data_IF_123081630627
#
_entry.id   IF_123081630627
#
_cell.length_a   1.000
_cell.length_b   1.000
_cell.length_c   1.000
_cell.angle_alpha   90.00
_cell.angle_beta   90.00
_cell.angle_gamma   90.00
#
_symmetry.space_group_name_H-M   'P 1'
#
loop_
_entity.id
_entity.type
_entity.pdbx_description
1 polymer ?
#
# COMPACT_ATOMS: atom_id res chain seq x y z
N UNK A 1 36.80 -7.59 -0.15
CA UNK A 1 35.86 -7.29 1.18
C UNK A 1 35.10 -8.54 0.78
N UNK A 2 34.81 -9.43 1.84
CA UNK A 2 33.78 -10.27 2.12
C UNK A 2 32.34 -9.72 1.87
N UNK A 3 31.68 -9.98 0.53
CA UNK A 3 30.30 -9.49 -0.06
C UNK A 3 29.20 -10.10 1.18
N UNK A 4 29.38 -10.69 2.22
CA UNK A 4 28.50 -10.85 3.13
C UNK A 4 28.99 -9.88 4.38
N UNK A 5 29.74 -9.39 4.65
CA UNK A 5 29.86 -8.34 5.57
C UNK A 5 29.65 -6.92 5.05
N UNK A 6 29.72 -6.81 3.41
CA UNK A 6 29.60 -5.69 3.17
C UNK A 6 27.64 -5.44 3.16
N UNK A 7 27.12 -6.38 2.68
CA UNK A 7 25.78 -6.35 2.46
C UNK A 7 25.18 -6.38 4.10
N UNK A 8 25.84 -7.39 5.22
CA UNK A 8 25.77 -6.31 6.74
C UNK A 8 25.58 -4.99 7.30
N UNK A 9 27.03 -4.84 6.95
CA UNK A 9 26.95 -3.21 6.79
C UNK A 9 25.83 -2.32 6.24
N UNK A 10 25.68 -2.70 4.68
CA UNK A 10 24.62 -1.87 4.63
C UNK A 10 23.27 -1.80 5.12
N UNK A 11 22.70 -3.73 5.36
CA UNK A 11 21.64 -3.37 6.45
C UNK A 11 21.41 -2.83 6.98
N UNK A 12 22.61 -2.77 8.14
CA UNK A 12 22.69 -1.75 9.13
C UNK A 12 22.39 -0.74 9.24
N UNK A 13 23.38 0.05 7.92
CA UNK A 13 23.02 1.39 7.74
C UNK A 13 21.56 1.62 7.31
N UNK A 14 20.88 0.94 6.42
CA UNK A 14 19.55 1.05 6.41
C UNK A 14 18.57 1.01 7.47
N UNK A 15 18.69 -0.13 8.89
CA UNK A 15 17.95 0.07 9.61
C UNK A 15 18.07 1.15 10.38
N UNK A 16 19.64 1.64 10.48
CA UNK A 16 19.42 3.05 11.57
C UNK A 16 18.94 3.64 10.54
N UNK A 17 19.14 4.54 9.66
CA UNK A 17 18.61 5.48 8.44
C UNK A 17 17.02 5.46 8.93
N UNK A 18 16.49 4.10 8.85
CA UNK A 18 15.11 3.42 9.36
C UNK A 18 14.26 4.81 10.30
N UNK A 19 15.61 4.54 11.41
CA UNK A 19 14.75 4.78 12.87
C UNK A 19 15.01 6.63 12.44
N UNK A 20 16.34 6.75 11.95
CA UNK A 20 16.79 8.42 12.38
C UNK A 20 15.69 9.21 11.16
N UNK A 21 15.96 8.90 9.88
CA UNK A 21 15.64 9.69 9.00
C UNK A 21 14.54 10.24 8.74
N UNK A 22 13.27 9.55 9.04
CA UNK A 22 11.99 10.63 9.81
C UNK A 22 11.96 11.90 10.49
N UNK A 23 13.10 11.79 11.77
CA UNK A 23 13.28 12.92 12.71
C UNK A 23 14.21 13.93 11.88
N UNK A 24 15.10 13.38 11.28
CA UNK A 24 15.75 14.74 9.93
C UNK A 24 15.28 15.30 9.24
N UNK A 25 14.06 14.57 8.47
CA UNK A 25 13.52 14.98 7.36
C UNK A 25 11.94 16.28 8.21
N UNK A 26 11.52 15.58 9.40
CA UNK A 26 10.52 16.79 9.92
C UNK A 26 10.30 18.18 9.15
N UNK A 27 11.69 18.39 8.98
CA UNK A 27 12.18 20.21 8.32
C UNK A 27 12.03 20.71 6.94
N UNK A 28 12.21 19.57 6.54
CA UNK A 28 12.42 19.54 4.93
C UNK A 28 11.10 18.93 3.88
N UNK A 29 11.16 19.69 3.21
CA UNK A 29 10.09 19.01 1.68
C UNK A 29 10.80 17.89 1.28
N UNK A 30 10.74 16.90 1.50
CA UNK A 30 10.97 15.17 1.11
C UNK A 30 10.33 14.65 1.64
N UNK A 31 9.83 13.60 1.01
CA UNK A 31 9.39 12.32 2.03
C UNK A 31 10.34 11.58 1.88
N UNK A 32 10.25 10.31 3.16
CA UNK A 32 11.08 8.95 2.89
C UNK A 32 11.08 8.47 2.39
N UNK A 33 9.93 8.02 1.17
CA UNK A 33 10.43 7.09 -0.24
C UNK A 33 11.46 7.82 -0.93
N UNK A 34 11.13 9.47 -1.27
CA UNK A 34 12.32 10.02 -2.30
C UNK A 34 13.75 9.61 -1.92
N UNK A 35 14.37 9.57 -0.08
CA UNK A 35 15.19 9.47 0.38
C UNK A 35 15.88 7.90 -0.26
N UNK A 36 14.98 6.79 0.28
CA UNK A 36 15.33 5.73 0.01
C UNK A 36 15.61 5.19 -1.60
N UNK A 37 15.16 6.00 -2.55
CA UNK A 37 15.06 6.03 -3.94
C UNK A 37 16.60 6.77 -3.87
N UNK A 38 17.28 7.45 -3.96
CA UNK A 38 18.34 8.29 -3.97
C UNK A 38 19.66 7.41 -3.49
N UNK A 39 19.14 6.87 -2.11
CA UNK A 39 20.07 5.76 -1.87
C UNK A 39 20.74 4.85 -2.37
N UNK A 40 19.69 3.89 -2.72
CA UNK A 40 19.67 3.03 -3.87
C UNK A 40 20.36 3.55 -4.91
N UNK A 41 19.95 4.60 -5.77
CA UNK A 41 20.84 4.89 -6.95
C UNK A 41 22.40 5.12 -6.40
N UNK A 42 22.90 5.55 -5.26
CA UNK A 42 24.21 6.26 -4.87
C UNK A 42 24.95 4.74 -4.45
N UNK A 43 24.39 3.93 -3.75
CA UNK A 43 24.97 2.40 -3.18
C UNK A 43 24.78 2.02 -4.65
N UNK A 44 24.09 1.77 -5.61
CA UNK A 44 23.91 1.43 -7.18
C UNK A 44 25.62 1.67 -7.57
N UNK A 45 25.95 2.96 -7.63
CA UNK A 45 27.21 3.42 -8.04
C UNK A 45 28.70 3.22 -7.08
N UNK A 46 28.46 2.89 -6.33
CA UNK A 46 29.72 2.26 -5.45
C UNK A 46 29.94 0.51 -5.84
N UNK A 47 31.35 0.67 -6.11
CA UNK A 47 31.96 -0.84 -6.30
C UNK A 47 32.10 -1.61 -5.12
N UNK A 48 31.81 -1.60 -3.89
CA UNK A 48 31.85 -1.79 -2.71
C UNK A 48 30.80 -2.34 -2.36
N UNK A 49 29.31 -2.36 -3.05
CA UNK A 49 28.14 -3.22 -2.93
C UNK A 49 27.29 -3.54 -3.46
N UNK A 50 27.65 -4.68 -3.45
CA UNK A 50 26.67 -5.76 -4.46
C UNK A 50 25.27 -5.93 -3.97
N UNK A 51 24.41 -4.68 -4.30
CA UNK A 51 23.16 -4.80 -3.88
C UNK A 51 22.92 -5.84 -4.68
N UNK A 52 22.04 -7.12 -3.75
CA UNK A 52 20.96 -7.83 -4.99
C UNK A 52 21.17 -7.69 -6.10
N UNK A 53 21.22 -8.37 -7.14
CA UNK A 53 20.36 -7.63 -8.56
C UNK A 53 18.87 -7.64 -8.41
N UNK A 54 18.66 -6.49 -8.42
CA UNK A 54 16.96 -6.35 -7.79
C UNK A 54 15.83 -6.07 -9.35
N UNK A 55 16.26 -5.99 -10.36
CA UNK A 55 15.91 -5.87 -11.36
C UNK A 55 14.99 -7.35 -11.42
N UNK A 56 13.18 -6.69 -11.06
CA UNK A 56 12.43 -7.61 -10.93
C UNK A 56 11.85 -8.25 -12.69
N UNK A 57 12.88 -8.12 -13.73
CA UNK A 57 12.73 -8.61 -14.75
C UNK A 57 13.22 -10.38 -14.55
N UNK A 58 14.57 -10.17 -14.19
CA UNK A 58 15.47 -11.17 -13.99
C UNK A 58 15.19 -12.10 -12.84
N UNK A 59 14.34 -11.66 -11.68
CA UNK A 59 14.21 -12.34 -10.51
C UNK A 59 12.85 -11.91 -9.68
N UNK A 60 11.95 -12.11 -11.15
CA UNK A 60 10.48 -11.86 -10.40
C UNK A 60 9.75 -12.66 -9.30
N UNK A 61 10.56 -13.87 -9.24
CA UNK A 61 9.70 -14.21 -8.06
C UNK A 61 10.35 -13.77 -6.59
N UNK A 62 11.29 -13.45 -6.61
CA UNK A 62 11.96 -12.57 -5.47
C UNK A 62 11.00 -10.68 -5.11
N UNK A 63 10.78 -10.58 -6.29
CA UNK A 63 9.80 -9.08 -6.30
C UNK A 63 8.50 -9.53 -6.05
N UNK A 64 8.20 -10.58 -6.80
CA UNK A 64 6.65 -10.89 -6.12
C UNK A 64 6.94 -11.16 -4.58
N UNK A 65 7.72 -11.97 -3.93
CA UNK A 65 7.53 -12.42 -2.40
C UNK A 65 7.74 -11.53 -1.73
N UNK A 66 8.94 -10.31 -1.78
CA UNK A 66 8.95 -8.90 -0.93
C UNK A 66 8.03 -8.19 -1.24
N UNK A 67 7.49 -7.78 -2.58
CA UNK A 67 6.47 -6.94 -2.65
C UNK A 67 5.11 -7.19 -1.84
N UNK A 68 4.76 -8.79 -1.66
CA UNK A 68 3.52 -9.48 -1.30
C UNK A 68 3.77 -9.40 -0.08
N UNK A 69 4.85 -9.88 1.02
CA UNK A 69 5.19 -9.38 2.29
C UNK A 69 5.18 -8.03 2.98
N UNK A 70 5.60 -7.50 2.67
CA UNK A 70 5.27 -5.60 2.42
C UNK A 70 3.64 -5.26 2.24
N UNK A 71 3.20 -5.41 1.49
CA UNK A 71 1.87 -5.19 1.27
C UNK A 71 0.94 -6.04 2.20
N UNK A 72 0.93 -7.13 2.55
CA UNK A 72 0.07 -7.41 4.15
C UNK A 72 0.66 -7.16 5.45
N UNK A 73 1.79 -6.65 5.41
CA UNK A 73 1.89 -6.21 6.29
C UNK A 73 1.38 -4.48 6.47
N UNK A 74 1.76 -3.99 5.68
CA UNK A 74 0.77 -2.20 5.21
C UNK A 74 -0.60 -2.93 5.84
N UNK A 75 -1.51 -3.69 5.12
CA UNK A 75 -2.82 -3.74 5.01
C UNK A 75 -3.18 -3.94 6.20
N UNK A 76 -2.36 -4.92 7.33
CA UNK A 76 -2.83 -5.20 8.86
C UNK A 76 -2.49 -3.39 9.21
N UNK A 77 -1.30 -2.87 9.33
CA UNK A 77 -1.04 -1.40 9.62
C UNK A 77 -2.88 -0.65 9.43
N UNK A 78 -2.67 -0.54 8.09
CA UNK A 78 -4.10 0.41 7.71
C UNK A 78 -4.97 0.11 8.42
N UNK A 79 -6.01 -1.32 8.25
CA UNK A 79 -7.13 -1.48 8.90
C UNK A 79 -6.87 -1.42 10.76
N UNK A 80 -6.28 -1.50 11.37
CA UNK A 80 -5.70 -1.23 12.62
C UNK A 80 -5.77 0.78 12.87
N UNK A 81 -5.65 1.07 12.37
CA UNK A 81 -5.85 2.73 12.19
C UNK A 81 -7.33 2.94 11.79
N UNK A 82 -8.27 2.33 11.30
CA UNK A 82 -9.55 2.66 11.13
C UNK A 82 -10.24 2.61 12.97
N UNK A 83 -11.25 3.97 13.01
CA UNK A 83 -11.36 3.71 13.75
C UNK A 83 -13.42 3.59 13.40
N UNK A 84 -13.84 4.21 12.33
CA UNK A 84 -14.93 4.35 11.20
C UNK A 84 -15.37 2.98 11.93
N UNK A 85 -16.70 2.11 12.44
CA UNK A 85 -17.18 0.66 11.80
C UNK A 85 -17.22 0.24 10.63
N UNK A 86 -17.53 -0.67 10.33
CA UNK A 86 -17.38 -0.96 8.86
C UNK A 86 -19.16 -0.96 8.28
N UNK A 87 -19.57 -0.22 7.46
CA UNK A 87 -20.88 -0.29 7.42
C UNK A 87 -21.31 0.64 5.49
N UNK A 88 -22.54 0.49 5.06
CA UNK A 88 -22.52 0.53 3.87
C UNK A 88 -23.03 2.25 3.81
N UNK A 89 -23.64 3.14 4.58
CA UNK A 89 -23.74 4.47 4.87
C UNK A 89 -22.21 5.63 5.48
N UNK A 90 -21.71 4.82 6.56
CA UNK A 90 -20.80 4.99 6.81
C UNK A 90 -19.42 4.77 5.84
N UNK A 91 -19.00 4.31 5.21
CA UNK A 91 -18.19 3.86 4.23
C UNK A 91 -18.63 4.41 2.93
N UNK A 92 -19.75 5.20 2.80
CA UNK A 92 -20.34 5.23 1.31
C UNK A 92 -19.09 6.18 0.27
N UNK A 93 -18.34 6.91 1.20
CA UNK A 93 -17.01 7.36 -0.07
C UNK A 93 -16.06 6.43 -0.36
N UNK A 94 -15.77 5.68 0.06
CA UNK A 94 -14.68 3.94 -0.04
C UNK A 94 -15.67 3.45 -0.87
N UNK A 95 -16.96 2.90 -0.96
CA UNK A 95 -17.51 2.16 -1.48
C UNK A 95 -17.30 2.82 -2.90
N UNK A 96 -17.63 4.24 -3.15
CA UNK A 96 -17.79 4.82 -4.42
C UNK A 96 -16.25 5.03 -5.51
N UNK A 97 -15.53 5.12 -4.48
CA UNK A 97 -14.14 4.46 -4.69
C UNK A 97 -13.72 3.70 -5.43
N UNK A 98 -14.02 2.55 -5.08
CA UNK A 98 -13.96 1.19 -5.18
C UNK A 98 -14.68 0.50 -5.89
N UNK A 99 -16.56 1.11 -6.59
CA UNK A 99 -17.07 0.50 -7.33
C UNK A 99 -17.12 1.08 -8.42
N UNK A 100 -16.42 2.76 -8.30
CA UNK A 100 -16.77 3.55 -9.52
C UNK A 100 -15.17 4.06 -10.15
N UNK A 101 -14.76 4.54 -9.31
CA UNK A 101 -12.83 5.03 -9.75
C UNK A 101 -11.83 4.30 -9.86
N UNK A 102 -12.21 2.69 -9.02
CA UNK A 102 -11.01 2.06 -9.57
C UNK A 102 -11.39 1.08 -10.96
N UNK A 103 -12.36 0.87 -10.93
CA UNK A 103 -12.97 0.17 -12.74
C UNK A 103 -12.89 1.23 -13.62
N UNK A 104 -13.27 2.19 -13.44
CA UNK A 104 -13.12 3.63 -14.70
C UNK A 104 -11.64 3.48 -14.66
N UNK A 105 -10.36 3.44 -13.54
CA UNK A 105 -9.20 3.86 -13.79
C UNK A 105 -8.35 2.36 -14.30
N UNK A 106 -8.84 1.43 -13.89
CA UNK A 106 -8.74 0.23 -14.75
C UNK A 106 -8.78 0.44 -16.60
N UNK A 107 -10.33 0.54 -16.78
CA UNK A 107 -10.61 0.72 -18.51
C UNK A 107 -9.33 2.07 -18.63
N UNK A 108 -9.58 3.06 -18.20
CA UNK A 108 -9.07 4.33 -18.90
C UNK A 108 -7.55 3.92 -19.17
N UNK A 109 -6.95 3.14 -17.98
CA UNK A 109 -5.28 2.85 -18.22
C UNK A 109 -4.85 2.03 -18.88
N UNK A 110 -5.91 0.75 -19.21
CA UNK A 110 -6.09 -0.85 -20.22
C UNK A 110 -5.90 -0.44 -21.86
N UNK A 111 -7.08 1.55 -21.78
CA UNK A 111 -6.96 1.79 -22.84
C UNK A 111 -5.95 2.75 -23.33
N UNK A 112 -5.62 3.35 -22.76
CA UNK A 112 -4.01 4.10 -22.83
C UNK A 112 -3.12 3.11 -23.41
N UNK A 113 -3.07 1.84 -22.47
CA UNK A 113 -1.83 0.81 -23.06
C UNK A 113 -2.29 0.38 -24.35
N UNK A 114 -3.76 0.07 -24.52
CA UNK A 114 -3.60 -0.80 -25.81
C UNK A 114 -3.72 0.39 -27.03
N UNK A 115 -4.57 1.93 -26.93
CA UNK A 115 -4.20 2.67 -27.78
C UNK A 115 -2.95 3.55 -27.96
N UNK A 116 -2.01 3.77 -26.99
CA UNK A 116 -0.53 4.66 -27.39
C UNK A 116 0.44 3.45 -26.79
N UNK A 117 0.33 3.13 -26.53
CA UNK A 117 1.70 1.73 -26.05
C UNK A 117 1.15 0.45 -27.30
N UNK A 118 0.13 -0.03 -27.92
CA UNK A 118 0.16 -0.96 -28.95
C UNK A 118 0.20 -2.39 -27.84
N UNK A 119 -0.56 -2.08 -26.63
CA UNK A 119 -0.77 -3.67 -26.46
C UNK A 119 -1.41 -4.03 -26.55
N UNK A 120 -1.35 -5.60 -26.70
CA UNK A 120 -2.37 -6.65 -26.53
C UNK A 120 -3.38 -6.49 -25.62
N UNK A 121 -4.65 -7.30 -25.79
CA UNK A 121 -6.06 -7.00 -24.56
C UNK A 121 -5.32 -7.17 -23.36
N UNK A 122 -4.94 -8.55 -22.81
CA UNK A 122 -4.32 -9.02 -21.70
C UNK A 122 -3.48 -7.97 -20.97
N UNK A 123 -2.34 -7.66 -22.28
CA UNK A 123 -1.40 -6.97 -21.67
C UNK A 123 -1.98 -5.53 -21.08
N UNK A 124 -2.67 -5.16 -21.95
CA UNK A 124 -3.08 -3.82 -21.31
C UNK A 124 -4.20 -3.36 -20.59
N UNK A 125 -4.83 -4.76 -20.12
CA UNK A 125 -5.99 -4.89 -19.07
C UNK A 125 -5.05 -5.36 -17.73
N UNK A 126 -3.92 -5.96 -17.95
CA UNK A 126 -2.41 -6.58 -16.72
C UNK A 126 -2.22 -4.98 -16.01
N UNK A 127 -1.79 -3.81 -17.36
CA UNK A 127 -1.51 -2.27 -16.47
C UNK A 127 -2.58 -1.71 -15.74
N UNK A 128 -3.36 -1.93 -16.60
CA UNK A 128 -4.66 -0.85 -16.01
C UNK A 128 -5.20 -1.62 -14.66
N UNK A 129 -5.24 -3.30 -14.18
CA UNK A 129 -5.35 -3.20 -13.12
C UNK A 129 -4.44 -3.42 -12.36
N UNK A 130 -3.21 -3.94 -12.29
CA UNK A 130 -1.91 -3.36 -11.69
C UNK A 130 -1.22 -1.83 -11.19
N UNK A 131 -2.07 -0.98 -12.09
CA UNK A 131 -1.61 0.55 -11.64
C UNK A 131 -3.62 0.99 -11.12
N UNK A 132 -4.21 0.62 -11.11
CA UNK A 132 -5.69 0.96 -10.30
C UNK A 132 -5.59 1.19 -8.86
N UNK A 133 -4.72 0.08 -8.26
CA UNK A 133 -4.72 0.67 -6.78
C UNK A 133 -3.78 1.60 -6.27
N UNK A 134 -4.41 1.99 -4.88
CA UNK A 134 -3.24 3.30 -4.27
C UNK A 134 -2.66 2.62 -3.38
N UNK A 135 -1.53 2.59 -3.00
CA UNK A 135 -0.34 2.25 -2.25
C UNK A 135 -0.48 2.71 -0.72
N UNK A 136 -0.86 2.17 0.56
CA UNK A 136 -1.02 2.29 1.70
C UNK A 136 0.20 2.99 1.95
N UNK A 137 1.18 2.22 1.95
CA UNK A 137 3.11 2.31 2.29
C UNK A 137 2.98 3.73 2.19
N UNK A 138 2.98 4.18 1.04
CA UNK A 138 3.66 5.40 0.29
C UNK A 138 2.96 6.74 0.49
N UNK A 139 1.25 6.16 1.32
CA UNK A 139 0.35 7.10 1.16
C UNK A 139 0.18 7.31 3.24
N UNK A 140 1.33 6.99 3.56
CA UNK A 140 1.32 6.80 5.12
C UNK A 140 0.85 8.59 5.54
N UNK A 141 1.42 9.44 4.95
CA UNK A 141 1.39 10.88 5.22
C UNK A 141 0.33 11.74 5.36
N UNK A 142 -0.82 10.97 4.42
CA UNK A 142 -2.36 11.41 4.06
C UNK A 142 -3.07 10.58 4.80
N UNK A 143 -2.52 9.22 5.26
CA UNK A 143 -3.69 8.48 5.80
C UNK A 143 -4.16 8.74 7.93
N UNK A 144 -5.09 8.24 8.11
CA UNK A 144 -5.96 8.02 9.53
C UNK A 144 -4.56 8.29 9.99
N UNK A 145 -4.33 8.62 11.21
CA UNK A 145 -3.71 8.68 12.57
C UNK A 145 -3.42 7.49 13.27
N UNK A 146 -2.60 7.45 14.53
CA UNK A 146 -2.50 5.51 15.15
C UNK A 146 -3.76 5.64 15.95
N UNK A 147 -4.17 4.77 16.39
CA UNK A 147 -5.85 4.23 16.81
C UNK A 147 -5.88 5.10 18.28
N UNK A 148 -7.32 5.78 17.85
CA UNK A 148 -7.68 6.54 19.21
C UNK A 148 -7.41 8.02 19.47
N UNK A 149 -6.20 8.66 18.37
CA UNK A 149 -5.64 9.88 17.90
C UNK A 149 -7.00 10.72 17.55
N UNK A 150 -7.98 10.52 17.69
CA UNK A 150 -9.25 11.09 16.54
C UNK A 150 -8.93 12.10 15.71
N UNK A 151 -7.67 11.94 14.84
CA UNK A 151 -7.42 12.33 13.81
C UNK A 151 -8.33 11.68 12.45
N UNK A 152 -8.97 11.08 12.17
CA UNK A 152 -10.11 10.26 11.39
C UNK A 152 -10.87 11.52 11.19
N UNK A 153 -10.64 12.23 9.76
CA UNK A 153 -11.49 12.84 9.13
C UNK A 153 -11.73 12.19 7.91
N UNK A 154 -13.12 13.04 7.19
CA UNK A 154 -13.51 11.99 5.70
C UNK A 154 -12.27 12.05 4.61
N UNK A 155 -11.56 13.06 4.75
CA UNK A 155 -10.73 12.50 3.60
C UNK A 155 -9.17 11.68 3.88
N UNK A 156 -8.80 11.75 5.28
CA UNK A 156 -8.05 10.39 5.27
C UNK A 156 -8.63 9.18 5.69
N UNK A 157 -9.93 9.33 5.77
CA UNK A 157 -10.54 7.62 5.68
C UNK A 157 -10.79 7.19 4.71
N UNK A 158 -11.27 8.00 3.50
CA UNK A 158 -11.29 7.70 2.46
C UNK A 158 -10.36 7.16 1.87
N UNK A 159 -9.20 8.02 2.10
CA UNK A 159 -7.79 7.40 1.40
C UNK A 159 -7.22 6.31 1.94
N UNK A 160 -7.22 6.16 3.07
CA UNK A 160 -6.81 4.66 4.19
C UNK A 160 -7.48 3.36 3.87
N UNK A 161 -9.13 3.99 3.94
CA UNK A 161 -9.87 2.65 3.61
C UNK A 161 -9.33 2.05 1.60
N UNK A 162 -9.88 3.16 1.25
CA UNK A 162 -9.37 2.90 -0.35
C UNK A 162 -8.07 1.82 -0.73
N UNK A 163 -7.01 2.47 0.00
CA UNK A 163 -5.53 1.71 -0.15
C UNK A 163 -5.63 0.71 0.43
N UNK A 164 -6.30 0.61 1.69
CA UNK A 164 -6.20 -0.95 2.06
C UNK A 164 -7.34 -2.03 1.40
N UNK A 165 -8.33 -1.64 0.50
CA UNK A 165 -9.39 -2.41 0.18
C UNK A 165 -9.12 -2.75 -1.59
N UNK A 166 -8.00 -1.62 -2.01
CA UNK A 166 -8.02 -1.43 -3.85
C UNK A 166 -7.20 -2.37 -3.60
N UNK A 167 -5.90 -3.20 -3.58
CA UNK A 167 -4.51 -4.02 -3.34
C UNK A 167 -5.78 -5.54 -3.45
N UNK A 168 -6.92 -5.88 -2.77
CA UNK A 168 -7.08 -6.77 -2.66
C UNK A 168 -8.47 -7.08 -3.98
N UNK A 169 -8.97 -6.08 -4.25
CA UNK A 169 -10.04 -5.81 -5.16
C UNK A 169 -9.72 -5.37 -6.78
N UNK A 170 -8.10 -5.57 -6.66
CA UNK A 170 -7.56 -5.67 -7.75
C UNK A 170 -7.36 -6.90 -8.69
N UNK A 171 -7.13 -8.09 -7.52
CA UNK A 171 -7.10 -9.41 -8.18
C UNK A 171 -8.05 -9.65 -9.06
N UNK A 172 -9.48 -9.93 -9.43
CA UNK A 172 -10.16 -10.54 -10.24
C UNK A 172 -9.88 -9.67 -11.54
N UNK A 173 -9.69 -8.64 -11.59
CA UNK A 173 -9.06 -8.25 -12.78
C UNK A 173 -7.72 -8.52 -13.83
N UNK A 174 -6.68 -9.07 -12.28
CA UNK A 174 -5.58 -9.00 -12.93
C UNK A 174 -5.39 -10.67 -12.96
N UNK A 175 -6.67 -11.65 -12.38
CA UNK A 175 -6.91 -12.93 -13.05
C UNK A 175 -7.78 -12.80 -14.42
N UNK A 176 -8.57 -11.78 -14.70
CA UNK A 176 -9.29 -11.84 -15.85
C UNK A 176 -8.01 -11.68 -17.08
N UNK A 177 -6.92 -10.78 -16.85
CA UNK A 177 -5.63 -10.54 -17.67
C UNK A 177 -5.19 -11.54 -18.04
N UNK A 178 -5.05 -12.65 -16.95
CA UNK A 178 -4.29 -14.54 -16.41
C UNK A 178 -4.81 -14.77 -18.13
N UNK A 179 -6.34 -14.90 -17.57
CA UNK A 179 -6.70 -15.83 -17.90
C UNK A 179 -7.17 -15.80 -19.68
N UNK A 180 -7.00 -14.25 -20.33
CA UNK A 180 -7.00 -13.78 -21.34
C UNK A 180 -5.47 -14.48 -21.98
N UNK A 181 -4.33 -14.14 -22.01
CA UNK A 181 -3.27 -14.30 -22.01
C UNK A 181 -2.84 -15.57 -22.00
N UNK A 182 -3.56 -16.99 -21.09
CA UNK A 182 -3.92 -17.95 -20.87
C UNK A 182 -3.19 -18.72 -22.86
N UNK A 183 -2.21 -19.70 -23.18
CA UNK A 183 -1.98 -20.00 -24.03
C UNK A 183 -3.39 -20.80 -24.97
N UNK A 184 -4.27 -21.58 -24.38
CA UNK A 184 -5.57 -21.92 -24.57
C UNK A 184 -6.44 -20.72 -25.24
N UNK A 185 -6.32 -19.31 -24.53
CA UNK A 185 -7.48 -18.59 -24.90
C UNK A 185 -8.57 -18.32 -23.64
N UNK A 186 -9.35 -17.52 -23.35
CA UNK A 186 -10.60 -17.61 -23.21
C UNK A 186 -11.42 -18.47 -23.65
N UNK A 187 -11.25 -19.95 -23.03
CA UNK A 187 -12.41 -21.12 -23.91
C UNK A 187 -13.76 -20.99 -23.31
N UNK A 188 -14.73 -21.54 -23.79
CA UNK A 188 -16.00 -21.66 -23.55
C UNK A 188 -16.22 -21.71 -22.02
N UNK A 189 -17.08 -20.58 -21.74
CA UNK A 189 -17.53 -20.07 -20.21
C UNK A 189 -16.59 -19.69 -19.09
N UNK A 190 -15.92 -19.00 -20.20
CA UNK A 190 -14.05 -18.62 -18.96
C UNK A 190 -14.72 -17.49 -18.39
N UNK A 191 -15.69 -16.76 -18.79
CA UNK A 191 -16.58 -15.76 -18.10
C UNK A 191 -17.20 -15.90 -16.94
N UNK A 192 -18.26 -17.44 -17.32
CA UNK A 192 -18.63 -18.17 -15.76
C UNK A 192 -17.86 -18.09 -14.60
N UNK A 193 -16.52 -18.60 -14.77
CA UNK A 193 -15.90 -19.16 -14.17
C UNK A 193 -15.43 -17.57 -13.40
N UNK A 194 -14.85 -17.22 -14.19
CA UNK A 194 -13.72 -15.63 -13.15
C UNK A 194 -14.98 -15.62 -12.40
N UNK A 195 -16.10 -15.20 -13.02
CA UNK A 195 -17.35 -14.36 -12.12
C UNK A 195 -18.04 -15.14 -10.97
N UNK A 196 -18.06 -16.65 -10.99
CA UNK A 196 -17.90 -17.65 -9.85
C UNK A 196 -16.98 -17.72 -8.99
N UNK A 197 -15.67 -17.80 -9.35
CA UNK A 197 -14.72 -18.01 -8.63
C UNK A 197 -13.75 -16.84 -8.58
N UNK A 198 -13.02 -16.01 -9.71
CA UNK A 198 -12.50 -15.34 -8.76
C UNK A 198 -12.98 -14.13 -8.66
N UNK A 199 -14.02 -13.73 -8.75
CA UNK A 199 -15.20 -12.39 -8.26
C UNK A 199 -15.59 -12.74 -7.30
N UNK A 200 -16.47 -13.50 -7.39
CA UNK A 200 -17.52 -14.30 -6.28
C UNK A 200 -17.04 -15.06 -4.82
N UNK A 201 -16.56 -16.35 -5.35
CA UNK A 201 -15.97 -16.98 -4.36
C UNK A 201 -14.70 -16.34 -3.47
N UNK A 202 -13.64 -16.29 -3.99
CA UNK A 202 -12.23 -15.49 -3.73
C UNK A 202 -12.53 -14.13 -3.12
N UNK A 203 -13.18 -13.46 -3.34
CA UNK A 203 -13.84 -12.30 -2.17
C UNK A 203 -14.88 -12.58 -1.15
N UNK A 204 -15.50 -13.36 -1.42
CA UNK A 204 -16.44 -13.81 -0.34
C UNK A 204 -15.69 -14.55 0.67
N UNK A 205 -14.82 -15.61 0.23
CA UNK A 205 -13.87 -16.37 1.34
C UNK A 205 -12.84 -15.07 1.73
N UNK A 206 -12.42 -14.34 1.20
CA UNK A 206 -11.47 -13.28 1.61
C UNK A 206 -12.07 -12.67 3.03
N UNK A 207 -13.37 -12.26 2.71
CA UNK A 207 -13.90 -11.21 3.98
C UNK A 207 -14.20 -12.01 4.75
N UNK A 208 -14.79 -13.73 4.71
CA UNK A 208 -15.28 -14.75 5.87
C UNK A 208 -14.02 -14.64 6.58
N UNK A 209 -13.33 -15.27 6.19
CA UNK A 209 -12.09 -15.81 6.63
C UNK A 209 -10.86 -14.25 7.25
N UNK A 210 -11.32 -12.97 7.06
CA UNK A 210 -11.09 -12.36 7.26
C UNK A 210 -11.85 -11.72 8.81
N UNK A 211 -13.08 -11.98 8.49
CA UNK A 211 -13.92 -11.57 9.73
C UNK A 211 -13.33 -12.82 10.73
N UNK A 212 -13.44 -13.84 10.27
CA UNK A 212 -13.61 -15.22 11.24
C UNK A 212 -11.84 -14.80 11.62
N UNK A 213 -10.43 -15.14 11.09
CA UNK A 213 -9.35 -14.91 11.84
C UNK A 213 -9.72 -13.57 12.90
N UNK A 214 -10.29 -12.62 12.44
CA UNK A 214 -9.62 -11.43 13.01
C UNK A 214 -11.11 -11.25 14.35
N UNK A 215 -12.10 -12.33 14.32
CA UNK A 215 -13.04 -12.63 15.61
C UNK A 215 -11.75 -13.38 16.38
N UNK A 216 -10.97 -14.52 15.96
CA UNK A 216 -10.78 -15.63 17.08
C UNK A 216 -9.53 -14.75 17.42
N UNK A 217 -8.34 -13.62 16.53
CA UNK A 217 -7.27 -13.26 17.20
C UNK A 217 -7.85 -12.45 17.99
N UNK A 218 -8.40 -11.42 18.20
CA UNK A 218 -9.31 -10.45 19.18
C UNK A 218 -9.66 -11.44 20.16
N UNK A 219 -10.58 -12.60 20.20
CA UNK A 219 -10.75 -13.25 21.13
C UNK A 219 -9.32 -13.80 22.04
N UNK A 220 -8.34 -14.24 21.72
CA UNK A 220 -6.78 -14.65 22.06
C UNK A 220 -6.63 -13.62 22.85
N UNK A 221 -6.69 -12.16 21.87
CA UNK A 221 -5.85 -11.00 22.51
C UNK A 221 -6.95 -10.92 23.71
N UNK A 222 -7.56 -10.61 23.78
CA UNK A 222 -8.62 -9.28 24.94
C UNK A 222 -9.94 -10.17 25.74
N UNK A 223 -10.08 -11.09 25.50
CA UNK A 223 -10.89 -12.28 25.99
C UNK A 223 -10.67 -13.25 26.94
N UNK A 224 -10.13 -14.03 25.98
CA UNK A 224 -9.25 -15.71 27.24
C UNK A 224 -8.82 -14.67 28.67
N UNK A 225 -8.73 -15.66 29.75
CA UNK A 225 -8.79 -15.29 31.17
C UNK A 225 -7.33 -14.94 31.18
N UNK A 226 -7.39 -13.66 32.08
CA UNK A 226 -6.35 -12.58 32.52
C UNK A 226 -4.94 -13.44 32.28
N UNK A 227 -4.54 -14.95 32.70
CA UNK A 227 -2.91 -15.07 32.40
C UNK A 227 -2.38 -15.39 30.67
N UNK A 228 -3.26 -16.09 29.94
CA UNK A 228 -3.53 -16.19 29.05
C UNK A 228 -3.81 -15.10 27.50
N UNK A 229 -4.17 -14.03 27.94
CA UNK A 229 -4.55 -12.88 26.79
C UNK A 229 -3.00 -12.63 26.40
N UNK A 230 -2.78 -12.22 24.99
CA UNK A 230 -2.00 -11.81 24.72
C UNK A 230 -1.73 -10.21 24.99
N UNK A 231 -2.91 -9.50 24.89
CA UNK A 231 -2.49 -8.16 25.04
C UNK A 231 -1.91 -7.70 26.81
N UNK A 232 -1.33 -8.71 27.20
CA UNK A 232 -0.79 -8.97 28.58
C UNK A 232 0.99 -8.86 28.41
N UNK A 233 1.36 -8.83 27.17
CA UNK A 233 2.65 -8.94 26.87
C UNK A 233 2.81 -8.00 26.36
N UNK A 234 2.38 -7.04 26.01
CA UNK A 234 2.69 -5.62 25.46
C UNK A 234 3.59 -5.74 23.80
N UNK A 235 3.56 -6.94 23.56
CA UNK A 235 4.47 -7.50 22.56
C UNK A 235 3.57 -7.05 20.94
N UNK A 236 3.88 -6.44 20.13
CA UNK A 236 3.53 -5.90 19.01
C UNK A 236 4.09 -6.84 17.78
N UNK A 237 4.76 -8.16 18.26
CA UNK A 237 4.88 -9.04 16.91
C UNK A 237 3.96 -9.80 17.03
N UNK A 238 2.77 -9.66 17.73
CA UNK A 238 1.45 -10.36 17.30
C UNK A 238 0.72 -9.67 16.45
N UNK A 239 1.04 -8.66 16.11
CA UNK A 239 0.75 -7.93 14.43
C UNK A 239 0.87 -8.60 13.56
N UNK A 240 2.40 -9.13 13.63
CA UNK A 240 3.18 -9.95 12.22
C UNK A 240 2.40 -11.07 12.18
N UNK A 241 2.51 -11.92 13.54
CA UNK A 241 2.15 -13.37 13.33
C UNK A 241 0.32 -13.02 13.12
N UNK A 242 -0.93 -12.30 13.24
CA UNK A 242 -2.07 -12.53 12.87
C UNK A 242 -1.67 -11.98 11.47
N UNK A 243 -0.91 -11.20 10.51
CA UNK A 243 -0.88 -11.26 9.17
C UNK A 243 -0.39 -12.29 8.74
N UNK A 244 0.09 -12.77 8.82
CA UNK A 244 0.91 -14.01 8.47
C UNK A 244 -0.33 -15.19 8.80
N UNK A 245 -1.12 -15.40 9.84
CA UNK A 245 -1.97 -16.64 9.83
C UNK A 245 -3.07 -16.17 9.16
N UNK A 246 -3.69 -14.60 9.09
CA UNK A 246 -5.09 -14.26 8.13
C UNK A 246 -4.76 -14.64 6.89
N UNK A 247 -3.52 -14.59 6.54
CA UNK A 247 -3.04 -14.27 4.83
C UNK A 247 -3.54 -15.72 4.29
N UNK A 248 -2.02 -16.88 5.28
CA UNK A 248 -2.23 -18.22 4.89
C UNK A 248 -3.29 -18.65 5.08
N UNK A 249 -4.08 -18.70 5.83
CA UNK A 249 -5.56 -19.51 5.95
C UNK A 249 -6.51 -18.83 4.91
N UNK A 250 -6.39 -17.94 4.87
CA UNK A 250 -7.16 -17.27 3.65
C UNK A 250 -6.86 -18.26 2.17
N UNK A 251 -5.48 -18.01 1.66
CA UNK A 251 -4.73 -18.41 0.39
C UNK A 251 -5.13 -20.10 0.26
N UNK A 252 -4.57 -20.59 1.60
CA UNK A 252 -5.22 -22.36 2.01
C UNK A 252 -6.54 -22.93 1.42
N UNK A 253 -7.51 -21.39 1.38
CA UNK A 253 -8.51 -22.21 0.50
C UNK A 253 -9.41 -21.29 -0.84
N UNK A 254 -7.67 -20.90 -1.35
CA UNK A 254 -7.89 -20.34 -2.50
C UNK A 254 -9.22 -18.83 -2.11
N UNK A 255 -9.07 -18.15 -1.22
CA UNK A 255 -9.50 -16.42 -1.35
C UNK A 255 -8.51 -15.75 -1.24
N UNK A 256 -8.88 -14.03 -1.38
CA UNK A 256 -8.20 -13.14 -1.49
C UNK A 256 -7.24 -13.06 0.21
N UNK A 257 -6.00 -13.01 0.15
CA UNK A 257 -5.45 -13.42 1.57
C UNK A 257 -4.90 -11.43 1.69
N UNK A 258 -5.25 -10.43 0.75
CA UNK A 258 -5.29 -8.95 0.99
C UNK A 258 -6.46 -8.59 1.23
N UNK A 259 -7.64 -9.10 1.04
CA UNK A 259 -8.71 -8.75 1.69
C UNK A 259 -9.00 -9.41 3.15
N UNK A 260 -8.79 -10.42 3.42
CA UNK A 260 -8.79 -11.22 4.64
C UNK A 260 -7.77 -10.44 5.40
N UNK A 261 -6.53 -9.89 5.48
CA UNK A 261 -5.69 -9.53 6.29
C UNK A 261 -6.22 -8.00 6.97
N UNK A 262 -6.53 -7.03 5.48
CA UNK A 262 -7.68 -6.09 5.76
C UNK A 262 -8.61 -5.97 7.04
N UNK A 263 -9.37 -7.01 6.48
CA UNK A 263 -10.79 -7.42 7.36
C UNK A 263 -10.70 -8.14 8.60
N UNK A 264 -9.75 -8.66 8.75
CA UNK A 264 -9.13 -9.37 10.18
C UNK A 264 -8.47 -7.74 10.55
N UNK A 265 -7.96 -6.97 9.83
CA UNK A 265 -7.23 -5.98 11.08
C UNK A 265 -8.58 -4.75 11.87
N UNK A 266 -9.68 -4.96 10.59
CA UNK A 266 -10.77 -3.72 10.84
C UNK A 266 -11.80 -5.03 12.10
N UNK A 267 -11.53 -6.02 11.83
CA UNK A 267 -12.16 -7.04 12.36
C UNK A 267 -11.73 -6.98 14.08
N UNK A 268 -10.32 -7.10 14.20
CA UNK A 268 -9.25 -7.03 15.13
C UNK A 268 -9.92 -5.76 16.04
N UNK A 269 -9.98 -4.54 15.26
CA UNK A 269 -9.93 -3.02 15.89
C UNK A 269 -11.58 -3.12 16.55
N UNK A 270 -12.51 -3.51 15.78
CA UNK A 270 -13.80 -3.90 16.53
C UNK A 270 -13.47 -4.08 17.82
N UNK A 271 -12.45 -5.30 18.34
CA UNK A 271 -13.00 -6.08 19.28
C UNK A 271 -12.16 -4.60 20.54
N UNK A 272 -12.56 -4.68 21.38
CA UNK A 272 -12.15 -4.37 22.75
C UNK A 272 -11.57 -2.72 22.38
N UNK A 273 -12.02 -1.68 21.87
CA UNK A 273 -11.86 -0.51 21.03
C UNK A 273 -10.56 0.70 21.80
N UNK A 274 -11.25 0.59 23.22
CA UNK A 274 -10.47 1.33 24.26
C UNK A 274 -9.42 1.01 24.33
N UNK A 275 -8.95 -0.44 23.95
CA UNK A 275 -7.47 -0.98 24.63
C UNK A 275 -6.47 -0.60 24.30
N UNK A 276 -5.38 0.11 25.13
CA UNK A 276 -4.11 0.38 24.69
C UNK A 276 -3.51 -0.13 23.66
N UNK A 277 -3.50 -1.55 23.61
CA UNK A 277 -2.58 -2.34 23.12
C UNK A 277 -3.03 -2.53 21.65
N UNK A 278 -3.88 -1.88 21.23
CA UNK A 278 -4.08 -1.89 19.61
C UNK A 278 -2.62 -0.47 19.26
N UNK A 279 -2.31 0.47 20.49
CA UNK A 279 -1.57 1.35 19.81
C UNK A 279 -0.10 0.31 19.57
N UNK A 280 0.28 -0.75 20.55
CA UNK A 280 1.45 -1.52 20.57
C UNK A 280 1.43 -2.12 19.07
N UNK A 281 0.29 -3.23 19.22
CA UNK A 281 0.03 -3.28 17.68
C UNK A 281 0.77 -2.64 16.48
N UNK A 282 -0.35 -1.15 16.60
CA UNK A 282 0.30 -0.56 15.45
C UNK A 282 1.32 0.20 15.22
N UNK A 283 2.01 0.83 16.54
CA UNK A 283 3.31 0.73 16.45
C UNK A 283 4.13 0.26 16.06
N UNK A 284 4.66 -1.44 16.60
CA UNK A 284 5.03 -2.36 15.76
C UNK A 284 4.90 -2.68 14.59
N UNK A 285 3.62 -3.01 13.97
CA UNK A 285 3.24 -2.80 12.45
C UNK A 285 3.72 -1.84 11.57
N UNK A 286 3.87 -0.62 12.06
CA UNK A 286 4.46 0.84 11.61
C UNK A 286 5.51 0.27 11.09
N UNK A 287 6.62 0.45 12.36
CA UNK A 287 8.04 -0.17 12.33
C UNK A 287 8.61 -1.13 11.55
N UNK A 288 8.10 -2.20 11.30
CA UNK A 288 7.92 -3.43 10.08
C UNK A 288 7.82 -2.38 8.87
N UNK A 289 6.95 -1.70 8.84
CA UNK A 289 6.31 -1.53 7.47
C UNK A 289 7.59 -0.65 6.82
N UNK A 290 8.01 0.60 7.64
CA UNK A 290 8.53 1.50 7.33
C UNK A 290 10.13 0.81 6.79
N UNK A 291 10.49 -0.23 7.71
CA UNK A 291 11.97 -1.06 7.53
C UNK A 291 11.71 -1.42 6.07
N UNK A 292 10.43 -2.33 6.21
CA UNK A 292 10.17 -3.19 4.51
C UNK A 292 10.39 -2.22 3.83
N UNK A 293 9.47 -0.98 3.48
CA UNK A 293 9.60 -0.19 2.26
C UNK A 293 10.93 0.47 2.33
N UNK A 294 11.67 1.02 3.17
CA UNK A 294 12.68 1.20 2.49
C UNK A 294 13.85 0.20 2.23
N UNK A 295 13.83 -1.08 2.41
CA UNK A 295 14.78 -1.99 1.78
C UNK A 295 14.23 -2.36 0.31
N UNK A 296 13.15 -2.17 0.24
CA UNK A 296 12.48 -2.39 -1.32
C UNK A 296 12.64 -0.95 -2.20
N UNK A 297 12.35 0.14 -1.40
CA UNK A 297 12.62 1.34 -1.98
C UNK A 297 14.14 1.82 -2.71
N UNK A 298 14.98 1.42 -1.74
CA UNK A 298 16.73 1.41 -2.01
C UNK A 298 16.86 0.05 -3.03
N UNK A 299 16.27 -1.42 -3.23
CA UNK A 299 15.95 -2.25 -4.26
C UNK A 299 15.42 -1.22 -5.71
N UNK A 300 14.62 -0.76 -5.66
CA UNK A 300 14.32 -0.06 -6.75
C UNK A 300 14.93 1.10 -7.21
N UNK A 301 15.37 1.77 -6.41
CA UNK A 301 16.13 3.34 -6.87
C UNK A 301 17.59 2.48 -7.57
N UNK A 302 18.09 1.55 -6.74
CA UNK A 302 19.55 0.88 -7.51
C UNK A 302 18.44 -0.24 -8.93
N UNK A 303 17.38 -0.86 -9.05
CA UNK A 303 17.20 -1.37 -10.68
C UNK A 303 16.91 0.42 -11.64
N UNK A 304 16.56 1.51 -11.27
CA UNK A 304 16.40 2.72 -11.84
C UNK A 304 18.13 2.96 -12.20
N UNK A 305 19.14 2.68 -10.90
CA UNK A 305 20.27 3.06 -11.69
C UNK A 305 21.26 2.07 -12.47
N UNK A 306 20.11 0.87 -12.71
CA UNK A 306 20.87 -0.10 -13.95
C UNK A 306 20.89 0.37 -15.26
N UNK A 307 19.73 1.33 -15.26
CA UNK A 307 18.62 1.64 -16.27
C UNK A 307 18.48 0.94 -17.65
N UNK A 308 18.07 -0.28 -17.24
CA UNK A 308 17.63 -1.28 -17.83
C UNK A 308 16.23 -0.97 -18.36
N UNK A 309 15.21 -0.82 -17.14
CA UNK A 309 14.20 -0.09 -17.61
C UNK A 309 13.61 1.06 -17.95
N UNK A 310 14.75 2.20 -17.96
CA UNK A 310 14.96 3.55 -18.06
C UNK A 310 15.09 3.81 -19.53
N UNK A 311 16.01 3.03 -19.81
CA UNK A 311 16.16 2.49 -21.58
C UNK A 311 15.40 2.34 -22.70
N UNK A 312 13.89 1.69 -22.10
CA UNK A 312 12.65 1.62 -22.79
C UNK A 312 11.82 2.79 -22.44
N UNK A 313 11.77 3.63 -21.97
CA UNK A 313 11.10 4.70 -21.38
C UNK A 313 11.54 5.47 -23.08
N UNK A 314 10.39 5.62 -23.53
CA UNK A 314 9.92 6.39 -25.05
C UNK A 314 9.14 8.02 -24.68
N UNK A 315 8.21 8.64 -25.52
CA UNK A 315 7.40 9.41 -25.78
C UNK A 315 6.49 9.21 -25.36
N UNK A 316 5.48 7.51 -25.98
CA UNK A 316 4.78 6.71 -25.59
C UNK A 316 4.60 6.54 -24.16
N UNK A 317 5.43 5.96 -23.55
CA UNK A 317 5.55 5.56 -22.18
C UNK A 317 5.57 6.64 -21.31
N UNK A 318 6.25 7.77 -21.75
CA UNK A 318 6.03 9.00 -20.72
C UNK A 318 4.60 9.61 -20.82
N UNK A 319 4.04 9.58 -22.07
CA UNK A 319 2.61 10.32 -21.96
C UNK A 319 1.83 9.52 -21.41
N UNK A 320 1.98 8.18 -21.51
CA UNK A 320 0.42 6.89 -20.64
C UNK A 320 1.13 7.34 -18.98
N UNK A 321 1.95 7.76 -18.89
CA UNK A 321 2.48 7.88 -17.58
C UNK A 321 2.00 8.95 -16.93
N UNK A 322 2.17 10.08 -17.61
CA UNK A 322 1.71 11.44 -17.29
C UNK A 322 0.14 11.40 -17.28
N UNK A 323 -0.41 10.84 -18.37
CA UNK A 323 -1.92 11.02 -18.43
C UNK A 323 -2.27 10.07 -17.42
N UNK A 324 -2.08 8.96 -16.71
CA UNK A 324 -2.42 8.25 -15.72
C UNK A 324 -2.32 8.39 -14.57
N UNK A 325 -1.30 9.53 -14.13
CA UNK A 325 -1.72 10.57 -13.14
C UNK A 325 -2.10 11.76 -13.17
N UNK A 326 -2.25 12.20 -13.94
CA UNK A 326 -2.57 13.82 -14.35
C UNK A 326 -4.05 13.95 -14.55
N UNK A 327 -4.47 12.97 -15.59
CA UNK A 327 -5.46 12.78 -16.14
C UNK A 327 -6.56 11.41 -15.44
N UNK A 328 -6.22 10.31 -15.56
CA UNK A 328 -7.06 9.59 -15.66
C UNK A 328 -7.46 9.12 -13.36
N UNK A 329 -6.39 9.41 -12.93
CA UNK A 329 -6.86 9.55 -11.39
C UNK A 329 -7.61 10.21 -11.08
N UNK A 330 -7.18 11.84 -11.54
CA UNK A 330 -8.47 12.37 -11.03
C UNK A 330 -9.44 12.51 -11.32
N UNK A 331 -9.82 12.66 -12.86
CA UNK A 331 -11.09 12.09 -13.60
C UNK A 331 -11.97 11.29 -12.52
N UNK A 332 -11.09 10.03 -12.73
CA UNK A 332 -11.95 8.67 -12.08
C UNK A 332 -12.20 9.25 -10.31
N UNK A 333 -11.56 9.73 -9.75
CA UNK A 333 -11.80 10.06 -8.56
C UNK A 333 -12.52 10.90 -8.40
N UNK A 334 -12.95 12.29 -9.31
CA UNK A 334 -13.88 13.41 -9.17
C UNK A 334 -15.58 12.55 -9.75
N UNK A 335 -15.20 11.98 -10.68
CA UNK A 335 -16.29 11.64 -11.39
C UNK A 335 -17.34 9.92 -10.16
N UNK A 336 -16.49 9.37 -9.15
CA UNK A 336 -17.11 8.70 -8.16
C UNK A 336 -17.56 9.57 -7.37
N UNK A 337 -17.12 10.74 -7.03
CA UNK A 337 -17.51 11.67 -6.11
C UNK A 337 -18.31 12.62 -6.50
N UNK A 338 -19.43 11.88 -7.38
CA UNK A 338 -20.79 12.98 -7.89
C UNK A 338 -21.68 12.88 -7.53
N UNK A 339 -22.16 13.94 -6.66
CA UNK A 339 -22.99 13.96 -5.35
C UNK A 339 -23.21 13.19 -4.28
N UNK A 340 -22.04 13.42 -3.52
CA UNK A 340 -21.73 12.26 -3.08
C UNK A 340 -21.84 13.16 -1.17
N UNK A 341 -22.14 14.45 -1.70
CA UNK A 341 -22.23 15.62 -0.50
C UNK A 341 -20.95 16.07 0.26
N UNK A 342 -20.12 15.60 -0.01
CA UNK A 342 -18.77 15.95 0.26
C UNK A 342 -18.12 17.29 -0.39
N UNK A 343 -17.55 18.93 -0.36
CA UNK A 343 -16.83 20.08 -0.24
C UNK A 343 -16.36 19.79 -1.73
N UNK A 344 -16.48 20.57 -2.65
CA UNK A 344 -14.79 20.12 -3.83
C UNK A 344 -14.34 20.44 -3.36
N UNK A 345 -13.40 20.74 -2.32
CA UNK A 345 -12.10 21.10 -2.19
C UNK A 345 -11.23 19.36 -1.95
N UNK A 346 -12.32 18.61 -1.37
CA UNK A 346 -12.25 17.71 -0.34
C UNK A 346 -11.99 16.53 -1.39
N UNK A 347 -13.12 16.47 -2.29
CA UNK A 347 -13.48 15.74 -3.53
C UNK A 347 -11.90 15.62 -4.71
N UNK A 348 -11.55 16.81 -4.60
CA UNK A 348 -10.32 17.25 -5.33
C UNK A 348 -9.40 16.48 -4.40
N UNK A 349 -9.04 16.81 -3.41
CA UNK A 349 -8.15 16.19 -2.57
C UNK A 349 -7.67 14.72 -2.98
N UNK A 350 -9.08 13.86 -2.55
CA UNK A 350 -9.17 12.45 -2.85
C UNK A 350 -8.86 12.14 -3.63
N UNK A 351 -9.42 12.63 -5.01
CA UNK A 351 -9.17 12.50 -6.59
C UNK A 351 -7.73 12.49 -6.64
N UNK A 352 -7.07 13.57 -6.72
CA UNK A 352 -5.94 13.78 -6.77
C UNK A 352 -4.31 12.50 -6.13
N UNK A 353 -4.99 12.58 -4.68
CA UNK A 353 -4.47 11.42 -3.44
C UNK A 353 -4.44 10.00 -4.02
N UNK A 354 -3.68 9.52 -5.06
CA UNK A 354 -3.65 8.13 -5.33
C UNK A 354 -2.55 7.28 -5.47
N UNK A 355 -1.49 7.91 -4.56
CA UNK A 355 -0.17 7.19 -4.99
C UNK A 355 -0.05 6.26 -5.35
N UNK A 356 0.76 5.45 -6.06
CA UNK A 356 1.25 4.36 -7.04
C UNK A 356 2.41 4.26 -5.79
N UNK A 357 2.59 2.44 -6.10
CA UNK A 357 4.18 1.79 -5.61
C UNK A 357 3.83 0.76 -5.50
N UNK A 358 4.27 -0.03 -4.33
CA UNK A 358 5.23 -1.45 -4.18
C UNK A 358 3.89 -2.67 -4.54
N UNK A 359 2.54 -2.50 -4.32
CA UNK A 359 1.42 -3.11 -4.79
C UNK A 359 1.16 -3.58 -6.45
N UNK A 360 1.52 -2.43 -7.16
CA UNK A 360 2.48 -2.36 -8.75
C UNK A 360 2.45 -3.15 -8.81
N UNK A 361 3.84 -3.09 -8.56
CA UNK A 361 5.43 -4.27 -8.64
C UNK A 361 4.72 -5.56 -8.19
N UNK A 362 3.75 -5.81 -7.27
CA UNK A 362 3.75 -6.98 -7.21
C UNK A 362 2.71 -7.49 -7.91
N UNK A 363 0.97 -7.72 -8.59
CA UNK A 363 0.60 -7.55 -9.31
C UNK A 363 1.22 -7.88 -10.51
N UNK A 364 2.33 -7.19 -11.21
CA UNK A 364 2.70 -7.80 -12.36
C UNK A 364 4.03 -8.48 -12.23
N UNK A 365 4.43 -8.92 -10.83
CA UNK A 365 5.24 -9.73 -11.10
C UNK A 365 4.75 -10.93 -10.70
N UNK A 366 3.44 -11.46 -9.76
CA UNK A 366 2.78 -12.29 -9.93
C UNK A 366 2.03 -12.67 -11.22
N UNK A 367 1.30 -12.00 -12.01
CA UNK A 367 1.38 -12.17 -12.94
C UNK A 367 1.65 -12.46 -14.14
N UNK A 368 3.03 -12.17 -14.34
CA UNK A 368 4.63 -12.54 -14.93
C UNK A 368 4.67 -14.00 -14.63
N UNK A 369 4.28 -14.09 -13.73
CA UNK A 369 4.87 -15.46 -13.16
C UNK A 369 3.66 -16.66 -13.33
N UNK A 370 2.44 -16.15 -14.31
CA UNK A 370 0.86 -17.24 -14.46
C UNK A 370 1.07 -17.60 -15.41
N UNK A 371 1.69 -15.94 -16.61
CA UNK A 371 0.82 -16.43 -17.97
C UNK A 371 1.98 -15.47 -18.99
N UNK A 372 2.33 -15.96 -20.38
CA UNK A 372 3.09 -14.76 -20.61
C UNK A 372 2.46 -14.14 -21.17
N UNK A 373 2.66 -12.95 -20.82
CA UNK A 373 2.13 -11.38 -21.44
C UNK A 373 3.31 -10.84 -22.50
N UNK A 374 3.01 -10.41 -23.56
CA UNK A 374 3.26 -9.21 -25.06
C UNK A 374 3.88 -8.29 -24.00
N UNK A 375 4.97 -7.42 -24.56
CA UNK A 375 5.64 -6.63 -24.53
C UNK A 375 5.24 -6.28 -22.51
N UNK A 376 5.87 -7.23 -22.40
CA UNK A 376 5.73 -7.33 -20.75
C UNK A 376 7.03 -6.21 -20.00
N UNK A 377 8.04 -6.14 -21.08
CA UNK A 377 8.75 -4.93 -20.42
C UNK A 377 8.78 -3.76 -20.28
N UNK A 378 7.85 -3.19 -21.60
CA UNK A 378 7.27 -2.47 -21.78
C UNK A 378 6.18 -1.66 -20.62
N UNK A 379 5.68 -2.75 -19.90
CA UNK A 379 4.77 -2.87 -19.11
C UNK A 379 5.36 -2.59 -17.07
N UNK A 380 6.67 -3.29 -17.52
CA UNK A 380 7.18 -3.19 -16.22
C UNK A 380 8.12 -1.46 -16.21
N UNK A 381 8.50 -1.06 -17.41
CA UNK A 381 9.21 0.19 -17.32
C UNK A 381 8.09 1.51 -17.25
N UNK A 382 6.75 1.32 -18.06
CA UNK A 382 5.57 2.03 -17.38
C UNK A 382 5.40 2.04 -16.42
N UNK A 383 5.53 0.83 -15.39
CA UNK A 383 4.70 0.84 -13.80
C UNK A 383 6.03 1.70 -12.84
N UNK A 384 6.92 1.11 -13.75
CA UNK A 384 8.35 2.01 -12.87
C UNK A 384 8.32 3.15 -12.90
N UNK A 385 8.07 3.87 -13.90
CA UNK A 385 8.29 5.24 -14.37
C UNK A 385 7.29 5.91 -13.42
N UNK A 386 5.90 5.36 -13.49
CA UNK A 386 4.57 5.94 -12.90
C UNK A 386 4.65 5.82 -11.48
N UNK A 387 5.62 4.90 -10.54
CA UNK A 387 5.64 4.65 -9.48
C UNK A 387 6.33 6.09 -9.30
N UNK A 388 7.89 5.83 -10.07
CA UNK A 388 9.24 6.95 -9.65
C UNK A 388 8.55 8.52 -9.68
N UNK A 389 7.12 8.48 -10.51
CA UNK A 389 6.97 9.90 -11.01
C UNK A 389 5.85 10.25 -9.57
N UNK A 390 5.13 9.22 -9.27
CA UNK A 390 4.09 9.13 -8.00
C UNK A 390 4.63 9.71 -6.89
N UNK A 391 6.05 9.13 -6.88
CA UNK A 391 6.74 8.55 -5.06
C UNK A 391 7.12 10.33 -5.54
N UNK A 392 7.76 10.58 -6.07
CA UNK A 392 8.46 12.37 -6.22
C UNK A 392 7.09 13.14 -6.31
N UNK A 393 6.43 13.17 -6.92
CA UNK A 393 4.87 14.85 -7.23
C UNK A 393 4.34 14.54 -5.30
N UNK A 394 3.83 13.16 -5.33
CA UNK A 394 3.03 13.04 -4.02
C UNK A 394 4.12 13.72 -2.69
N UNK A 395 5.37 12.98 -2.71
CA UNK A 395 6.33 13.16 -2.06
C UNK A 395 6.36 14.19 -1.60
N UNK A 396 6.49 15.25 -2.61
CA UNK A 396 6.62 16.91 -2.57
C UNK A 396 5.39 17.88 -2.14
N UNK A 397 4.25 16.71 -3.00
CA UNK A 397 3.17 17.75 -2.49
C UNK A 397 2.27 17.36 -0.75
N UNK A 398 2.46 16.55 -0.46
CA UNK A 398 2.09 15.93 0.50
C UNK A 398 1.61 17.13 1.78
N UNK A 399 3.05 17.32 1.93
CA UNK A 399 3.33 18.07 3.15
C UNK A 399 2.53 19.78 3.11
N UNK A 400 2.80 20.17 2.21
CA UNK A 400 1.52 21.47 1.73
C UNK A 400 0.45 21.44 1.82
N UNK A 401 -0.28 20.66 1.03
CA UNK A 401 -1.50 19.96 1.07
C UNK A 401 -2.24 19.93 2.30
N UNK A 402 -1.70 18.84 2.60
CA UNK A 402 -2.27 18.62 4.32
C UNK A 402 -2.00 20.14 5.44
N UNK A 403 -1.54 20.26 5.46
CA UNK A 403 -0.87 21.66 6.13
C UNK A 403 -2.12 22.78 5.87
N UNK A 404 -2.66 22.51 4.81
CA UNK A 404 -3.48 23.87 3.75
C UNK A 404 -4.64 23.54 4.93
N UNK A 405 -5.32 21.77 4.22
CA UNK A 405 -6.55 21.30 5.11
C UNK A 405 -6.32 21.53 6.44
N UNK A 406 -5.34 21.41 7.11
CA UNK A 406 -5.29 21.22 8.96
C UNK A 406 -5.43 23.02 8.97
N UNK A 407 -5.26 24.24 8.29
CA UNK A 407 -5.21 25.29 8.45
C UNK A 407 -6.78 25.69 8.21
N UNK A 408 -7.55 25.13 7.53
CA UNK A 408 -8.40 25.72 6.82
C UNK A 408 -10.07 24.73 8.14
N UNK A 409 -9.47 23.68 8.51
CA UNK A 409 -10.24 23.15 9.90
C UNK A 409 -10.07 23.71 10.84
N UNK A 410 -9.54 24.77 11.19
CA UNK A 410 -8.69 24.93 12.11
C UNK A 410 -7.97 24.34 13.56
N UNK A 411 -7.42 23.27 12.50
CA UNK A 411 -7.01 22.03 13.67
C UNK A 411 -6.29 22.14 14.15
N UNK A 412 -5.13 23.42 13.52
CA UNK A 412 -3.82 23.90 14.28
C UNK A 412 -3.88 24.48 15.73
N UNK A 413 -5.09 24.92 15.89
CA UNK A 413 -5.25 25.95 17.04
C UNK A 413 -5.56 24.87 18.16
N UNK A 414 -5.99 23.57 17.90
CA UNK A 414 -6.01 22.75 19.15
C UNK A 414 -5.13 21.56 19.39
N UNK A 415 -3.88 21.62 18.68
CA UNK A 415 -3.06 20.78 18.78
C UNK A 415 -2.20 21.17 20.48
N UNK A 416 -2.32 20.96 21.72
CA UNK A 416 -1.66 21.63 22.97
C UNK A 416 -0.31 21.12 22.50
N UNK A 417 0.36 22.29 22.47
CA UNK A 417 2.03 22.15 22.63
C UNK A 417 2.80 21.41 23.71
N UNK A 418 2.75 20.22 24.02
CA UNK A 418 3.05 19.39 24.71
C UNK A 418 4.54 19.62 25.11
N UNK A 419 4.89 20.94 25.43
CA UNK A 419 6.39 21.29 25.89
C UNK A 419 6.54 21.41 27.20
N UNK A 420 5.88 19.72 28.37
CA UNK A 420 6.14 19.34 29.14
C UNK A 420 6.37 17.86 29.32
N UNK A 421 7.27 17.76 28.26
CA UNK A 421 7.77 16.09 28.39
C UNK A 421 8.76 15.99 28.87
N UNK A 422 9.47 17.02 29.29
CA UNK A 422 10.81 17.06 29.73
C UNK A 422 11.75 17.64 31.03
N UNK A 423 10.40 17.91 31.70
CA UNK A 423 10.89 18.88 33.44
C UNK A 423 10.13 17.80 34.33
N UNK A 424 9.36 16.85 34.95
CA UNK A 424 9.03 16.21 35.72
C UNK A 424 9.74 15.01 36.26
N UNK A 425 10.91 14.78 36.17
CA UNK A 425 11.82 13.85 36.47
C UNK A 425 12.98 14.13 37.56
N UNK A 426 12.74 15.20 38.53
CA UNK A 426 13.08 16.04 39.31
C UNK A 426 12.76 16.70 40.40
N UNK A 427 11.93 15.81 41.67
CA UNK A 427 11.51 16.27 42.56
C UNK A 427 11.08 15.33 43.71
N UNK A 428 11.64 14.53 44.09
CA UNK A 428 10.91 13.81 45.31
C UNK A 428 12.22 12.82 45.93
N UNK A 429 13.15 13.38 46.37
CA UNK A 429 13.96 12.53 48.02
C UNK A 429 14.39 13.82 48.45
N UNK A 430 13.06 13.79 49.56
CA UNK A 430 13.53 14.20 51.36
C UNK A 430 12.56 14.47 52.12
N UNK A 431 12.27 13.59 52.16
CA UNK A 431 11.16 13.45 54.23
C UNK A 431 10.81 12.40 54.33
#
# INVERSE_FOLDING_TARGET
MNSYVATLFILGVIILLTAWLPLALRRLPLSLPICCIAIGVVLSWSPFTPLPQSNPLENVVLAERLTEFVVIVALMGAGLKIDRPPGWRSWTITWRLLGIAMPLSIALIALLGWSVLGLGVASALLLGAALAPTDPVLAADVQVGPPQTGEEDDIRFALTSEAGLNDGLSFPFVMAAIAIASQAGPGAGWLSHWLAVDVFWKLTAGVAMGWLSGQVLGYLTFKVPKAGRIARTGDGLAALGFTCLSYSATELIHGYGFVAVFVAALTLRNVERHSSYHGELHDFGEQIERLLMMLLLVCFGSTLAEGSLLSLVDWRVASVAALTLIVVRPLAGWVSLIGSGHQSAEKLIVSIFGIRGLGSIYYLAYASGQAPFERVDVIWATVFLIILISVVVHGVAVTPVMRWIDNERGVDAMRPINRNAGERGGERVSR
#
